data_IF_047272872447
#
_entry.id   IF_047272872447
#
_cell.length_a   1.000
_cell.length_b   1.000
_cell.length_c   1.000
_cell.angle_alpha   90.00
_cell.angle_beta   90.00
_cell.angle_gamma   90.00
#
_symmetry.space_group_name_H-M   'P 1'
#
loop_
_entity.id
_entity.type
_entity.pdbx_description
1 polymer ?
#
# COMPACT_ATOMS: atom_id res chain seq x y z
N UNK A 1 -32.45 3.28 0.42
CA UNK A 1 -32.28 2.04 0.32
C UNK A 1 -31.00 1.30 -1.02
N UNK A 2 -29.46 1.21 0.07
CA UNK A 2 -28.33 1.07 -1.02
C UNK A 2 -28.74 -0.55 -1.25
N UNK A 3 -28.89 -0.53 -3.20
CA UNK A 3 -29.03 -1.57 -3.94
C UNK A 3 -27.80 -2.52 -3.87
N UNK A 4 -28.51 -4.09 -3.41
CA UNK A 4 -27.40 -5.17 -3.57
C UNK A 4 -26.35 -5.32 -4.12
N UNK A 5 -27.02 -4.33 -5.63
CA UNK A 5 -25.79 -4.51 -6.60
C UNK A 5 -24.39 -3.06 -6.31
N UNK A 6 -25.27 -2.31 -5.42
CA UNK A 6 -23.95 -0.97 -5.35
C UNK A 6 -23.02 -2.02 -3.95
N UNK A 7 -23.77 -2.81 -3.05
CA UNK A 7 -22.45 -3.39 -2.41
C UNK A 7 -21.81 -4.58 -2.79
N UNK A 8 -21.85 -5.11 -3.84
CA UNK A 8 -21.19 -6.18 -4.66
C UNK A 8 -20.07 -5.56 -5.11
N UNK A 9 -20.19 -4.71 -5.58
CA UNK A 9 -19.75 -3.52 -6.77
C UNK A 9 -18.65 -3.19 -5.64
N UNK A 10 -19.00 -2.30 -4.73
CA UNK A 10 -18.04 -1.93 -3.46
C UNK A 10 -17.05 -2.94 -3.00
N UNK A 11 -17.53 -3.86 -2.68
CA UNK A 11 -16.96 -4.98 -2.42
C UNK A 11 -15.57 -5.74 -3.49
N UNK A 12 -16.08 -5.62 -4.28
CA UNK A 12 -15.34 -6.34 -5.60
C UNK A 12 -14.22 -5.03 -5.69
N UNK A 13 -14.40 -3.80 -6.02
CA UNK A 13 -13.50 -2.47 -5.90
C UNK A 13 -12.18 -2.34 -4.68
N UNK A 14 -12.68 -3.16 -3.30
CA UNK A 14 -12.13 -3.19 -2.05
C UNK A 14 -10.70 -4.10 -2.28
N UNK A 15 -11.54 -5.25 -2.75
CA UNK A 15 -10.20 -6.45 -2.95
C UNK A 15 -9.89 -6.03 -4.53
N UNK A 16 -10.15 -5.73 -5.85
CA UNK A 16 -9.12 -5.09 -6.66
C UNK A 16 -7.84 -4.48 -6.20
N UNK A 17 -8.68 -2.97 -5.13
CA UNK A 17 -7.23 -2.53 -5.03
C UNK A 17 -6.30 -2.88 -4.06
N UNK A 18 -6.73 -3.84 -3.11
CA UNK A 18 -5.77 -4.56 -2.55
C UNK A 18 -4.72 -5.42 -3.34
N UNK A 19 -5.47 -6.19 -3.83
CA UNK A 19 -4.05 -6.88 -4.98
C UNK A 19 -3.45 -6.45 -5.97
N UNK A 20 -4.66 -5.20 -6.41
CA UNK A 20 -3.26 -4.01 -7.31
C UNK A 20 -2.30 -3.40 -6.13
N UNK A 21 -2.36 -3.02 -4.81
CA UNK A 21 -1.20 -2.82 -3.97
C UNK A 21 -0.55 -3.94 -3.66
N UNK A 22 -0.59 -4.93 -3.33
CA UNK A 22 0.15 -6.43 -3.98
C UNK A 22 0.96 -6.54 -4.48
N UNK A 23 0.74 -6.23 -5.84
CA UNK A 23 1.22 -6.41 -7.28
C UNK A 23 2.50 -5.37 -7.45
N UNK A 24 1.69 -3.84 -6.81
CA UNK A 24 2.82 -2.81 -6.85
C UNK A 24 4.12 -3.24 -5.86
N UNK A 25 3.54 -3.39 -4.72
CA UNK A 25 4.77 -3.61 -3.53
C UNK A 25 5.63 -4.79 -4.35
N UNK A 26 5.03 -6.09 -4.68
CA UNK A 26 6.16 -6.79 -5.35
C UNK A 26 7.06 -6.14 -6.22
N UNK A 27 6.51 -5.46 -7.07
CA UNK A 27 7.20 -5.03 -8.27
C UNK A 27 7.94 -3.86 -7.83
N UNK A 28 7.99 -2.90 -7.10
CA UNK A 28 8.42 -2.15 -6.62
C UNK A 28 9.64 -2.82 -5.80
N UNK A 29 9.69 -3.78 -4.52
CA UNK A 29 10.59 -4.34 -4.61
C UNK A 29 11.37 -4.82 -5.72
N UNK A 30 11.03 -5.35 -7.08
CA UNK A 30 11.52 -6.26 -8.07
C UNK A 30 12.56 -5.11 -8.75
N UNK A 31 11.71 -4.06 -8.98
CA UNK A 31 12.87 -2.74 -9.37
C UNK A 31 13.93 -2.26 -8.69
N UNK A 32 13.65 -2.19 -7.03
CA UNK A 32 15.09 -2.18 -6.04
C UNK A 32 15.39 -3.06 -6.34
N UNK A 33 15.45 -4.47 -6.40
CA UNK A 33 16.70 -5.51 -6.66
C UNK A 33 16.94 -5.46 -7.90
N UNK A 34 16.74 -5.27 -9.19
CA UNK A 34 17.09 -4.95 -9.97
C UNK A 34 18.12 -3.92 -10.45
N UNK A 35 17.93 -2.90 -9.73
CA UNK A 35 18.44 -1.79 -9.73
C UNK A 35 18.09 -0.74 -10.70
N UNK A 36 17.17 -1.15 -10.86
CA UNK A 36 16.53 -0.11 -12.21
C UNK A 36 16.28 1.53 -12.14
N UNK A 37 17.35 2.09 -12.61
CA UNK A 37 17.30 3.50 -13.20
C UNK A 37 17.35 3.89 -14.05
N UNK A 38 16.95 5.14 -14.36
CA UNK A 38 16.74 6.39 -15.95
C UNK A 38 15.41 5.63 -16.40
N UNK A 39 14.97 6.95 -17.20
CA UNK A 39 14.09 6.30 -18.35
C UNK A 39 13.15 5.98 -18.20
N UNK A 40 11.91 5.57 -18.66
CA UNK A 40 11.12 5.37 -18.41
C UNK A 40 10.79 3.94 -17.62
N UNK A 41 11.36 3.21 -17.52
CA UNK A 41 11.36 1.67 -16.56
C UNK A 41 11.44 2.34 -15.51
N UNK A 42 12.62 3.56 -15.02
CA UNK A 42 12.98 4.44 -13.66
C UNK A 42 11.94 4.98 -13.18
N UNK A 43 11.10 5.46 -14.24
CA UNK A 43 9.83 6.02 -13.75
C UNK A 43 8.49 5.75 -13.61
N UNK A 44 8.84 4.54 -13.75
CA UNK A 44 7.87 3.65 -13.71
C UNK A 44 7.80 2.69 -12.20
N UNK A 45 9.16 2.65 -11.86
CA UNK A 45 9.75 1.99 -10.44
C UNK A 45 9.42 3.64 -9.29
N UNK A 46 9.68 4.62 -10.28
CA UNK A 46 9.58 5.88 -9.09
C UNK A 46 7.62 5.81 -8.98
N UNK A 47 7.06 5.60 -9.77
CA UNK A 47 5.65 5.86 -9.59
C UNK A 47 4.95 4.72 -8.75
N UNK A 48 5.79 3.70 -9.16
CA UNK A 48 5.15 2.29 -8.26
C UNK A 48 5.31 2.62 -6.94
N UNK A 49 6.68 2.16 -6.92
CA UNK A 49 7.25 2.89 -5.19
C UNK A 49 6.31 4.04 -4.33
N UNK A 50 6.20 4.88 -5.14
CA UNK A 50 5.70 5.58 -4.52
C UNK A 50 4.12 5.56 -3.61
N UNK A 51 3.14 5.20 -5.33
CA UNK A 51 1.70 4.42 -4.75
C UNK A 51 1.82 3.32 -3.64
N UNK A 52 2.62 2.35 -3.88
CA UNK A 52 2.80 1.70 -3.00
C UNK A 52 2.70 1.91 -1.31
N UNK A 53 3.68 3.14 -1.36
CA UNK A 53 4.14 3.27 0.20
C UNK A 53 2.83 4.68 0.33
N UNK A 54 2.71 5.05 -0.49
CA UNK A 54 1.23 6.13 0.07
C UNK A 54 0.02 5.26 0.60
N UNK A 55 -0.34 4.10 0.05
CA UNK A 55 -1.33 3.62 -0.16
C UNK A 55 -1.44 1.95 0.51
N UNK A 56 -0.18 1.51 0.88
CA UNK A 56 0.05 0.09 1.05
C UNK A 56 0.19 -0.24 2.21
N UNK A 57 0.59 0.39 3.46
CA UNK A 57 0.28 0.61 4.50
C UNK A 57 -1.10 0.61 5.32
N UNK A 58 -1.48 2.02 4.07
CA UNK A 58 -3.05 2.49 4.87
C UNK A 58 -4.28 1.90 4.50
N UNK A 59 -4.09 1.07 3.66
CA UNK A 59 -5.19 0.16 2.76
C UNK A 59 -5.39 -1.52 3.85
N UNK A 60 -3.95 -1.70 4.46
CA UNK A 60 -3.48 -2.73 5.13
C UNK A 60 -4.09 -2.68 6.49
N UNK A 61 -3.99 -1.22 6.95
CA UNK A 61 -4.80 -0.77 8.18
C UNK A 61 -6.21 -0.30 8.11
N UNK A 62 -6.50 -0.39 7.07
CA UNK A 62 -8.21 0.04 6.61
C UNK A 62 -9.35 -1.17 6.66
N UNK A 63 -8.95 -2.34 6.41
CA UNK A 63 -9.91 -3.50 6.39
C UNK A 63 -9.78 -3.84 7.85
N UNK A 64 -8.79 -3.22 9.05
CA UNK A 64 -10.18 -3.04 10.25
C UNK A 64 -10.90 -2.55 11.06
N UNK A 65 -11.38 -1.27 9.34
CA UNK A 65 -12.50 -0.08 10.12
C UNK A 65 -13.98 -1.29 9.59
N UNK A 66 -14.50 -1.47 10.70
CA UNK A 66 -16.23 -1.53 10.44
C UNK A 66 -16.65 -0.31 10.29
N UNK A 67 -17.81 -1.29 8.83
CA UNK A 67 -18.94 -0.30 8.06
C UNK A 67 -18.21 1.48 8.20
N UNK A 68 -16.76 1.46 7.73
CA UNK A 68 -16.59 2.76 7.35
C UNK A 68 -17.06 3.47 5.52
N UNK A 69 -17.28 4.53 5.41
CA UNK A 69 -17.80 5.13 4.12
C UNK A 69 -16.41 4.65 3.31
N UNK A 70 -16.92 5.39 2.18
CA UNK A 70 -15.91 4.74 1.23
C UNK A 70 -14.91 5.99 1.28
N UNK A 71 -15.01 7.26 1.62
CA UNK A 71 -13.97 8.46 1.71
C UNK A 71 -13.62 8.41 3.00
N UNK A 72 -13.71 8.17 3.65
CA UNK A 72 -13.21 7.79 5.21
C UNK A 72 -12.36 6.79 5.13
N UNK A 73 -12.55 5.75 4.37
CA UNK A 73 -11.22 4.62 3.86
C UNK A 73 -10.05 5.32 3.14
N UNK A 74 -10.44 6.18 2.00
CA UNK A 74 -9.35 6.38 1.33
C UNK A 74 -8.93 7.79 1.94
N UNK A 75 -9.21 8.14 2.74
CA UNK A 75 -8.30 9.48 3.69
C UNK A 75 -7.46 8.93 4.90
N UNK A 76 -8.05 7.81 5.48
CA UNK A 76 -7.51 7.03 6.54
C UNK A 76 -5.87 6.08 5.37
N UNK A 77 -6.43 6.01 4.51
CA UNK A 77 -5.51 4.81 3.83
C UNK A 77 -4.08 5.64 3.46
N UNK A 78 -4.70 7.18 2.78
CA UNK A 78 -3.71 8.16 2.47
C UNK A 78 -2.80 8.40 3.83
N UNK A 79 -3.98 8.91 4.41
CA UNK A 79 -2.92 9.13 5.98
C UNK A 79 -2.11 8.54 6.87
N UNK A 80 -2.85 7.05 7.15
CA UNK A 80 -1.72 5.93 7.27
C UNK A 80 -0.29 5.78 6.84
N UNK A 81 -0.37 5.54 5.41
CA UNK A 81 0.78 5.11 4.41
C UNK A 81 1.52 6.50 4.27
N UNK A 82 0.96 7.65 4.20
CA UNK A 82 2.02 9.08 4.28
C UNK A 82 2.71 9.13 5.81
N UNK A 83 1.88 8.95 6.67
CA UNK A 83 2.31 8.83 8.08
C UNK A 83 3.51 7.85 8.22
N UNK A 84 3.07 6.43 8.11
CA UNK A 84 4.18 5.74 8.39
C UNK A 84 5.53 5.59 7.35
N UNK A 85 5.04 6.14 6.10
CA UNK A 85 6.13 6.59 5.30
C UNK A 85 7.34 7.25 6.01
N UNK A 86 6.69 8.62 6.38
CA UNK A 86 7.70 9.65 7.38
C UNK A 86 8.05 9.20 8.45
N UNK A 87 7.52 8.38 9.34
CA UNK A 87 7.72 7.65 10.23
C UNK A 87 9.11 6.92 10.25
N UNK A 88 8.92 6.05 9.36
CA UNK A 88 10.24 4.81 9.09
C UNK A 88 11.13 5.68 8.47
N UNK A 89 11.47 6.91 8.19
CA UNK A 89 12.28 7.59 6.96
C UNK A 89 12.71 9.07 8.31
N UNK A 90 12.56 9.18 9.13
CA UNK A 90 12.74 9.38 10.65
C UNK A 90 13.36 8.91 11.38
N UNK A 91 12.77 7.81 11.77
CA UNK A 91 13.92 7.05 12.44
C UNK A 91 14.75 6.26 11.87
N UNK A 92 15.18 6.28 10.72
CA UNK A 92 16.62 5.97 9.98
C UNK A 92 17.02 6.80 10.18
N UNK A 93 16.69 8.33 9.49
CA UNK A 93 17.62 9.79 9.82
C UNK A 93 17.94 9.18 10.96
N UNK A 94 17.05 9.09 12.24
CA UNK A 94 17.61 9.15 13.50
C UNK A 94 18.48 7.68 14.07
N UNK A 95 18.40 7.26 13.73
CA UNK A 95 19.17 6.23 13.95
C UNK A 95 20.61 6.04 12.91
N UNK A 96 20.88 7.21 12.41
CA UNK A 96 21.76 7.61 11.19
C UNK A 96 21.98 5.77 10.55
N UNK A 97 21.26 5.12 9.80
CA UNK A 97 20.83 4.35 9.21
C UNK A 97 19.97 4.19 7.79
N UNK A 98 20.92 4.72 6.95
CA UNK A 98 19.87 5.63 6.01
C UNK A 98 19.92 3.98 4.37
N UNK A 99 18.68 2.92 5.13
CA UNK A 99 18.68 2.21 4.05
C UNK A 99 17.29 1.95 3.49
N UNK A 100 16.95 2.71 2.43
CA UNK A 100 15.64 2.96 1.88
C UNK A 100 14.56 1.79 1.50
N UNK A 101 15.80 0.83 0.22
CA UNK A 101 15.22 -0.32 -0.19
C UNK A 101 14.90 -1.42 0.96
N UNK A 102 15.73 -1.84 2.29
CA UNK A 102 15.37 -2.10 3.50
C UNK A 102 13.62 -1.47 4.05
N UNK A 103 13.74 -0.14 4.26
CA UNK A 103 12.31 0.11 4.68
C UNK A 103 11.17 -0.46 3.65
N UNK A 104 11.61 -0.50 2.44
CA UNK A 104 10.53 -0.90 1.09
C UNK A 104 10.46 -2.54 1.43
N UNK A 105 11.29 -2.81 1.50
CA UNK A 105 11.25 -3.82 1.84
C UNK A 105 10.41 -4.58 2.89
N UNK A 106 10.94 -4.20 4.26
CA UNK A 106 10.12 -4.74 5.08
C UNK A 106 8.16 -4.02 5.60
N UNK A 107 8.28 -2.91 4.59
CA UNK A 107 6.87 -1.96 4.24
C UNK A 107 6.20 -3.59 4.14
N UNK A 108 6.71 -3.72 2.50
CA UNK A 108 5.85 -4.90 1.81
C UNK A 108 5.76 -6.17 2.54
N UNK A 109 6.76 -6.18 3.23
CA UNK A 109 6.55 -7.37 3.79
C UNK A 109 4.95 -7.70 5.40
N UNK A 110 5.29 -7.00 5.74
CA UNK A 110 4.44 -6.43 6.80
C UNK A 110 3.32 -6.19 6.27
N UNK A 111 2.73 -5.74 4.99
CA UNK A 111 1.65 -4.80 4.22
C UNK A 111 0.93 -5.99 3.69
N UNK A 112 2.03 -6.75 3.20
CA UNK A 112 1.72 -7.63 1.74
C UNK A 112 0.60 -9.12 2.72
N UNK A 113 0.31 -9.71 3.89
CA UNK A 113 -0.49 -10.36 4.63
C UNK A 113 -1.86 -9.81 4.90
N UNK A 114 -1.84 -8.61 5.46
CA UNK A 114 -2.90 -8.00 5.58
C UNK A 114 -3.42 -7.38 4.54
N UNK A 115 -2.90 -7.09 3.40
CA UNK A 115 -3.63 -7.16 1.98
C UNK A 115 -4.18 -8.07 1.35
N UNK A 116 -3.70 -9.11 1.52
CA UNK A 116 -4.14 -10.81 0.98
C UNK A 116 -5.20 -10.99 2.31
N UNK A 117 -4.74 -11.31 3.33
CA UNK A 117 -6.49 -11.41 4.47
C UNK A 117 -7.46 -10.56 4.07
N UNK A 118 -7.34 -9.38 3.64
CA UNK A 118 -8.56 -8.00 3.50
C UNK A 118 -8.95 -8.36 1.92
N UNK A 119 -8.32 -9.07 0.78
CA UNK A 119 -8.41 -9.59 -0.37
C UNK A 119 -9.55 -10.71 -0.20
N UNK A 120 -9.14 -11.75 0.76
CA UNK A 120 -9.74 -13.43 0.88
C UNK A 120 -10.94 -13.24 1.60
N UNK A 121 -10.87 -12.61 3.40
CA UNK A 121 -11.62 -12.26 3.93
C UNK A 121 -12.75 -11.50 4.00
N UNK A 122 -12.40 -10.36 2.90
CA UNK A 122 -13.61 -9.39 2.85
C UNK A 122 -14.56 -10.02 2.16
N UNK A 123 -15.42 -10.88 3.12
CA UNK A 123 -16.82 -11.32 2.48
C UNK A 123 -17.83 -10.60 3.39
#
# INVERSE_FOLDING_TARGET
MTSTAVLTRARVARRVVALLLVVAGVLACAFSLLGVTGGFVGDLRFYTTLAFLILGPGWAAAGFLRRAPAAHVWLLTVGVGVAATLLVAQIMISAAIWEPSTALYLMTIVSIPFLLRHAVVAQ
#
